data_IF_907115982712
#
_entry.id   IF_907115982712
#
_cell.length_a   1.000
_cell.length_b   1.000
_cell.length_c   1.000
_cell.angle_alpha   90.00
_cell.angle_beta   90.00
_cell.angle_gamma   90.00
#
_symmetry.space_group_name_H-M   'P 1'
#
loop_
_entity.id
_entity.type
_entity.pdbx_description
1 polymer ?
#
# COMPACT_ATOMS: atom_id res chain seq x y z
N UNK A 1 10.76 21.55 22.08
CA UNK A 1 11.28 21.81 20.88
C UNK A 1 12.33 21.21 19.98
N UNK A 2 12.57 20.02 19.68
CA UNK A 2 13.85 18.87 18.80
C UNK A 2 14.94 19.87 18.35
N UNK A 3 16.10 19.59 18.27
CA UNK A 3 17.32 19.69 17.33
C UNK A 3 17.16 20.21 16.27
N UNK A 4 16.02 19.39 15.27
CA UNK A 4 15.37 19.76 14.19
C UNK A 4 14.77 21.26 13.93
N UNK A 5 14.13 21.46 14.78
CA UNK A 5 13.64 22.93 14.72
C UNK A 5 14.58 24.12 14.77
N UNK A 6 15.87 23.85 15.67
CA UNK A 6 16.62 25.01 15.78
C UNK A 6 17.57 25.14 14.62
N UNK A 7 17.92 23.47 13.86
CA UNK A 7 18.37 23.97 12.94
C UNK A 7 18.05 24.79 11.09
N UNK A 8 16.86 24.40 11.35
CA UNK A 8 15.95 25.07 10.70
C UNK A 8 15.45 26.57 10.76
N UNK A 9 15.47 27.26 11.71
CA UNK A 9 15.57 28.79 11.91
C UNK A 9 16.83 29.24 11.90
N UNK A 10 18.31 28.61 11.78
CA UNK A 10 19.50 29.20 11.56
C UNK A 10 19.66 28.87 9.87
N UNK A 11 19.27 29.46 9.25
CA UNK A 11 19.69 29.96 7.44
C UNK A 11 21.21 29.42 7.23
N UNK A 12 21.75 28.18 7.72
CA UNK A 12 23.35 28.27 7.55
C UNK A 12 23.68 27.60 6.15
N UNK A 13 24.61 28.16 5.82
CA UNK A 13 25.66 28.66 4.84
C UNK A 13 26.29 27.21 4.91
N UNK A 14 26.40 26.33 4.07
CA UNK A 14 27.15 25.08 3.53
C UNK A 14 28.50 25.30 4.58
N UNK A 15 29.23 25.94 4.64
CA UNK A 15 30.26 26.15 5.42
C UNK A 15 30.53 26.57 7.04
N UNK A 16 29.18 26.31 7.86
CA UNK A 16 28.69 27.19 9.02
C UNK A 16 28.20 26.32 9.92
N UNK A 17 28.58 26.28 11.24
CA UNK A 17 28.33 25.29 12.19
C UNK A 17 27.57 26.21 13.36
N UNK A 18 26.66 24.98 14.03
CA UNK A 18 25.68 25.97 15.38
C UNK A 18 26.65 25.54 16.42
N UNK A 19 26.96 26.57 17.03
CA UNK A 19 28.06 26.20 18.24
C UNK A 19 27.18 26.44 19.70
N UNK A 20 26.85 25.41 20.52
CA UNK A 20 26.35 26.03 22.10
C UNK A 20 27.80 26.09 22.86
N UNK A 21 27.52 27.54 23.43
CA UNK A 21 28.74 27.00 24.24
C UNK A 21 28.23 26.59 26.23
N UNK A 22 29.53 26.01 26.73
CA UNK A 22 28.86 25.82 28.10
C UNK A 22 28.33 26.23 28.99
N UNK A 23 27.42 27.86 28.54
CA UNK A 23 26.72 28.70 29.32
C UNK A 23 25.47 28.71 29.03
N UNK A 24 25.71 27.82 27.60
CA UNK A 24 23.81 27.96 26.77
C UNK A 24 23.72 28.68 25.64
N UNK A 25 24.86 29.62 25.52
CA UNK A 25 25.04 30.48 24.05
C UNK A 25 25.39 29.62 23.02
N UNK A 26 24.20 30.02 22.38
CA UNK A 26 23.91 29.54 20.50
C UNK A 26 24.98 31.02 19.71
N UNK A 27 26.15 30.10 19.04
CA UNK A 27 26.33 31.02 18.01
C UNK A 27 26.65 30.48 16.53
N UNK A 28 26.56 31.01 15.76
CA UNK A 28 26.80 30.45 14.30
C UNK A 28 28.75 31.12 14.00
N UNK A 29 29.73 29.68 13.93
CA UNK A 29 31.02 30.22 13.82
C UNK A 29 31.38 29.16 12.20
N UNK A 30 32.31 29.92 10.93
CA UNK A 30 32.32 29.29 10.16
C UNK A 30 33.52 27.98 10.05
N UNK A 31 33.35 26.83 9.37
CA UNK A 31 34.08 25.61 9.37
C UNK A 31 35.60 26.11 9.22
N UNK A 32 36.81 26.00 10.32
CA UNK A 32 37.70 26.23 10.62
C UNK A 32 38.04 27.00 11.67
N UNK A 33 36.91 28.35 12.03
CA UNK A 33 37.23 28.95 13.62
C UNK A 33 37.53 28.05 14.68
N UNK A 34 37.78 28.81 15.67
CA UNK A 34 38.61 28.36 17.05
C UNK A 34 37.12 28.25 17.74
N UNK A 35 36.64 26.65 18.34
CA UNK A 35 35.58 26.40 19.01
C UNK A 35 35.92 26.60 20.84
N UNK A 36 34.93 27.18 20.84
CA UNK A 36 35.00 27.23 22.86
C UNK A 36 35.05 25.90 23.10
N UNK A 37 35.98 25.57 24.32
CA UNK A 37 35.70 24.15 25.31
C UNK A 37 34.55 24.66 26.05
N UNK A 38 34.86 22.88 25.37
CA UNK A 38 32.72 22.23 26.23
C UNK A 38 31.80 23.11 26.02
N UNK A 39 32.23 23.28 24.45
CA UNK A 39 30.82 23.63 23.50
C UNK A 39 30.22 22.43 22.43
N UNK A 40 29.23 22.12 22.08
CA UNK A 40 28.43 21.36 21.40
C UNK A 40 28.26 21.93 19.78
N UNK A 41 28.71 21.28 19.27
CA UNK A 41 28.65 21.55 17.52
C UNK A 41 27.66 20.90 16.90
N UNK A 42 26.85 21.49 16.28
CA UNK A 42 26.03 20.76 15.22
C UNK A 42 26.02 21.37 13.83
N UNK A 43 26.68 20.13 13.06
CA UNK A 43 27.11 20.57 11.79
C UNK A 43 25.76 19.42 10.74
N UNK A 44 25.42 20.41 10.22
CA UNK A 44 24.36 19.67 8.99
C UNK A 44 24.85 18.84 8.50
N UNK A 45 25.78 19.66 7.63
CA UNK A 45 26.42 18.76 6.24
C UNK A 45 27.03 17.16 7.36
N UNK A 46 27.26 16.66 8.03
CA UNK A 46 28.49 15.63 8.52
C UNK A 46 27.39 14.27 7.75
N UNK A 47 27.66 14.47 6.44
CA UNK A 47 27.70 12.92 5.92
C UNK A 47 28.50 11.45 6.68
N UNK A 48 27.55 10.79 7.52
CA UNK A 48 28.24 9.55 7.24
C UNK A 48 27.51 8.34 7.08
N UNK A 49 27.63 8.03 5.62
CA UNK A 49 26.66 7.45 5.07
C UNK A 49 26.61 6.09 5.80
N UNK A 50 25.43 5.82 6.05
CA UNK A 50 24.79 4.24 6.45
C UNK A 50 23.94 4.46 5.24
N UNK A 51 23.22 3.49 4.74
CA UNK A 51 22.37 3.38 3.56
C UNK A 51 21.14 2.87 4.94
N UNK A 52 20.09 3.82 4.23
CA UNK A 52 18.51 3.65 5.14
C UNK A 52 17.95 4.39 6.43
N UNK A 53 18.98 5.49 6.58
CA UNK A 53 18.07 5.75 7.72
C UNK A 53 18.61 7.53 7.81
N UNK A 54 17.89 8.57 7.47
CA UNK A 54 17.91 9.84 7.62
C UNK A 54 18.92 10.70 8.65
N UNK A 55 19.87 11.64 8.00
CA UNK A 55 20.86 11.38 8.83
C UNK A 55 20.91 12.37 9.99
N UNK A 56 20.40 11.81 11.37
CA UNK A 56 20.55 12.34 12.34
C UNK A 56 22.04 13.72 12.42
N UNK A 57 21.41 14.72 12.83
CA UNK A 57 22.88 15.81 13.46
C UNK A 57 23.23 15.08 14.36
N UNK A 58 25.01 15.06 14.46
CA UNK A 58 25.66 13.91 15.16
C UNK A 58 25.72 15.52 16.37
N UNK A 59 25.81 15.15 17.62
CA UNK A 59 26.20 15.58 18.48
C UNK A 59 27.53 15.48 19.33
N UNK A 60 28.45 16.41 18.94
CA UNK A 60 29.69 16.03 19.33
C UNK A 60 30.35 16.35 20.88
N UNK A 61 30.80 16.48 21.76
CA UNK A 61 31.52 17.52 22.71
C UNK A 61 32.80 17.80 22.79
N UNK A 62 33.47 19.07 22.81
CA UNK A 62 34.86 19.17 22.75
C UNK A 62 35.47 19.21 24.00
N UNK A 63 36.60 18.76 23.85
CA UNK A 63 37.47 18.48 25.03
C UNK A 63 38.63 19.64 25.13
N UNK A 64 39.65 19.49 25.90
CA UNK A 64 40.10 21.35 26.37
C UNK A 64 41.46 21.28 25.64
N UNK A 65 41.52 20.04 24.01
CA UNK A 65 42.93 20.31 23.59
C UNK A 65 42.22 20.74 21.97
N UNK A 66 40.63 20.98 22.26
CA UNK A 66 40.04 21.35 20.57
C UNK A 66 39.41 20.14 19.88
N UNK A 67 39.75 18.31 20.76
CA UNK A 67 39.35 17.41 19.79
C UNK A 67 38.06 17.11 19.80
N UNK A 68 36.99 16.35 19.29
CA UNK A 68 35.61 15.72 19.06
C UNK A 68 35.42 14.86 19.48
N UNK A 69 34.88 14.53 20.79
CA UNK A 69 34.74 13.47 21.24
C UNK A 69 33.33 12.90 21.18
N UNK A 70 33.01 11.73 20.79
CA UNK A 70 31.62 11.09 20.74
C UNK A 70 31.23 11.18 22.24
N UNK A 71 30.14 11.34 21.81
CA UNK A 71 28.48 11.50 23.54
C UNK A 71 28.63 9.86 23.48
N UNK A 72 29.27 9.35 24.39
CA UNK A 72 29.94 7.89 24.79
C UNK A 72 28.80 6.72 25.03
N UNK A 73 29.27 5.63 25.30
CA UNK A 73 29.03 4.75 25.33
C UNK A 73 27.88 4.57 26.40
N UNK A 74 27.72 5.40 27.52
CA UNK A 74 26.75 5.68 28.15
C UNK A 74 24.80 5.53 27.61
N UNK A 75 25.16 6.27 27.20
CA UNK A 75 23.70 6.82 26.24
C UNK A 75 22.95 5.89 25.13
N UNK A 76 24.38 5.19 24.14
CA UNK A 76 24.03 4.25 23.91
C UNK A 76 23.73 2.71 24.39
N UNK A 77 24.39 2.51 26.05
CA UNK A 77 23.84 1.37 26.54
C UNK A 77 22.35 1.40 27.00
N UNK A 78 22.36 2.45 27.28
CA UNK A 78 20.96 2.86 27.69
C UNK A 78 19.83 3.00 27.19
N UNK A 79 19.91 3.26 25.41
CA UNK A 79 19.05 3.45 24.44
C UNK A 79 18.79 1.47 23.87
N UNK A 80 20.34 0.81 24.09
CA UNK A 80 20.47 -0.77 23.94
C UNK A 80 19.16 -1.45 24.40
N UNK A 81 19.17 -0.75 26.38
CA UNK A 81 18.94 -1.78 26.87
C UNK A 81 16.94 -1.10 27.34
N UNK A 82 16.37 0.05 26.80
CA UNK A 82 15.55 0.45 26.40
C UNK A 82 14.86 -0.26 25.01
N UNK A 83 15.84 -0.68 24.15
CA UNK A 83 15.17 -1.44 22.77
C UNK A 83 14.89 -2.75 22.82
N UNK A 84 15.63 -2.92 23.85
CA UNK A 84 15.43 -4.83 24.21
C UNK A 84 14.56 -4.89 25.30
N UNK A 85 13.81 -3.77 25.92
CA UNK A 85 12.75 -3.58 27.17
C UNK A 85 13.42 -4.18 28.31
N UNK A 86 14.53 -4.33 28.79
CA UNK A 86 15.07 -4.35 29.86
C UNK A 86 15.28 -2.50 30.76
N UNK A 87 15.38 -3.19 32.12
CA UNK A 87 15.22 -1.88 32.88
C UNK A 87 17.22 -1.48 33.09
N UNK A 88 16.99 -0.07 32.30
CA UNK A 88 18.22 0.49 32.17
C UNK A 88 18.79 1.39 33.48
N UNK A 89 18.18 1.32 34.77
CA UNK A 89 18.49 1.51 36.17
C UNK A 89 19.22 0.40 36.94
N UNK A 90 19.00 -1.34 36.07
CA UNK A 90 19.30 -2.30 36.58
C UNK A 90 21.07 -2.29 36.81
N UNK A 91 21.80 -1.81 35.01
CA UNK A 91 22.98 -1.49 34.58
C UNK A 91 24.19 -0.92 35.95
N UNK A 92 24.88 -2.03 36.82
CA UNK A 92 25.51 -1.63 37.40
C UNK A 92 26.65 -0.23 37.81
N UNK A 93 26.77 0.17 36.58
CA UNK A 93 28.22 1.28 35.83
C UNK A 93 27.02 2.62 35.45
N UNK A 94 25.85 2.39 35.49
CA UNK A 94 25.29 3.87 34.64
C UNK A 94 24.20 4.38 35.93
N UNK A 95 24.40 3.65 37.05
CA UNK A 95 23.30 4.44 38.55
C UNK A 95 23.44 5.56 38.69
N UNK A 96 22.36 6.30 38.47
CA UNK A 96 22.21 8.01 38.61
C UNK A 96 23.05 7.88 39.96
N UNK A 97 24.16 8.78 39.77
CA UNK A 97 24.52 9.28 41.32
C UNK A 97 23.38 9.92 42.27
N UNK A 98 22.93 9.52 43.20
CA UNK A 98 21.71 9.41 43.81
C UNK A 98 23.06 10.27 45.05
N UNK A 99 22.87 11.97 44.57
CA UNK A 99 23.44 12.63 46.32
C UNK A 99 24.61 12.06 46.50
N UNK A 100 25.63 13.26 45.99
CA UNK A 100 26.99 13.69 46.47
C UNK A 100 26.72 12.88 48.53
N UNK A 101 27.81 13.08 48.83
CA UNK A 101 28.38 12.52 50.19
C UNK A 101 28.03 13.80 51.46
N UNK A 102 26.58 14.78 51.29
CA UNK A 102 26.08 15.33 51.91
C UNK A 102 24.84 15.42 52.21
N UNK A 103 23.81 14.35 53.40
CA UNK A 103 22.62 14.41 53.17
C UNK A 103 22.31 15.00 53.23
N UNK A 104 20.84 15.64 53.21
CA UNK A 104 19.80 16.26 53.21
C UNK A 104 19.19 14.91 54.21
N UNK A 105 19.48 14.22 55.25
CA UNK A 105 18.86 13.45 56.00
C UNK A 105 17.37 14.23 56.09
N UNK A 106 16.10 13.56 56.02
CA UNK A 106 14.71 13.79 56.27
C UNK A 106 14.67 13.26 57.92
N UNK A 107 15.08 14.04 58.64
CA UNK A 107 15.03 14.03 59.92
C UNK A 107 13.16 14.48 60.47
N UNK A 108 12.58 13.37 60.01
CA UNK A 108 11.20 13.60 60.78
C UNK A 108 10.23 13.08 59.84
N UNK A 109 9.91 11.55 60.53
CA UNK A 109 9.22 10.47 60.58
C UNK A 109 7.83 11.16 60.81
N UNK A 110 7.13 12.01 59.79
CA UNK A 110 5.50 12.02 60.02
C UNK A 110 4.86 10.90 60.49
N UNK A 111 4.33 10.51 61.35
CA UNK A 111 3.48 9.34 61.16
C UNK A 111 1.86 9.57 61.21
N UNK A 112 1.61 8.84 59.72
CA UNK A 112 0.36 9.06 59.58
C UNK A 112 -0.77 8.62 60.39
N UNK A 113 -1.28 8.68 61.25
CA UNK A 113 -2.63 8.07 61.93
C UNK A 113 -4.16 8.06 60.48
N UNK A 114 -4.61 6.96 60.38
CA UNK A 114 -5.32 6.80 59.29
C UNK A 114 -6.83 6.85 60.33
N UNK A 115 -7.59 7.25 60.26
CA UNK A 115 -9.06 7.27 60.95
C UNK A 115 -9.60 7.39 59.92
N UNK A 116 -10.01 6.91 58.59
CA UNK A 116 -11.10 6.38 57.71
C UNK A 116 -11.49 8.15 56.59
N UNK A 117 -11.03 8.72 57.14
CA UNK A 117 -11.61 9.85 55.75
C UNK A 117 -10.70 10.65 55.38
N UNK A 118 -10.87 11.39 54.12
CA UNK A 118 -9.84 11.65 53.03
C UNK A 118 -8.05 12.35 53.58
N UNK A 119 -7.53 11.70 53.74
CA UNK A 119 -5.94 12.27 54.19
C UNK A 119 -5.77 13.80 53.10
N UNK A 120 -5.55 14.82 53.55
CA UNK A 120 -5.20 15.70 52.57
C UNK A 120 -3.70 15.90 53.31
N UNK A 121 -2.65 15.33 52.80
CA UNK A 121 -1.39 15.59 52.93
C UNK A 121 -0.70 16.87 52.70
N UNK A 122 -0.51 17.33 53.84
CA UNK A 122 -0.09 19.37 53.68
C UNK A 122 1.46 19.06 53.93
N UNK A 123 2.16 18.92 53.22
CA UNK A 123 3.77 19.28 53.02
C UNK A 123 4.05 20.12 53.22
N UNK A 124 4.57 20.52 53.86
CA UNK A 124 5.50 21.81 54.33
C UNK A 124 6.32 22.12 54.16
N UNK A 125 7.41 21.87 53.11
CA UNK A 125 8.78 21.76 52.72
C UNK A 125 9.39 23.17 53.30
N UNK A 126 10.59 23.07 54.21
CA UNK A 126 11.19 24.57 54.35
C UNK A 126 12.48 24.33 53.25
N UNK A 127 12.26 26.03 52.49
CA UNK A 127 12.92 25.89 51.41
C UNK A 127 14.38 26.85 52.38
N UNK A 128 14.47 27.25 53.38
CA UNK A 128 15.32 27.92 53.75
C UNK A 128 17.18 27.56 53.69
N UNK A 129 16.81 26.10 53.52
CA UNK A 129 18.20 25.70 53.37
C UNK A 129 18.72 25.68 51.89
N UNK A 130 17.64 25.83 50.71
CA UNK A 130 18.21 25.76 49.49
C UNK A 130 18.86 27.33 48.78
N UNK A 131 19.71 27.08 49.39
CA UNK A 131 21.31 28.04 48.69
C UNK A 131 20.80 27.83 46.83
N UNK A 132 19.77 29.08 46.53
CA UNK A 132 19.22 28.82 45.04
C UNK A 132 20.74 28.52 44.31
N UNK A 133 20.82 27.78 43.28
CA UNK A 133 21.92 27.16 42.14
C UNK A 133 21.28 28.52 41.88
N UNK A 134 21.35 29.70 41.75
CA UNK A 134 20.88 30.81 40.98
C UNK A 134 21.49 31.40 39.90
N UNK A 135 20.54 31.03 38.98
CA UNK A 135 20.38 31.88 37.49
C UNK A 135 19.97 33.38 38.58
N UNK A 136 20.50 33.72 38.35
CA UNK A 136 20.55 35.66 39.01
C UNK A 136 19.29 36.07 38.50
N UNK A 137 18.78 36.81 38.62
CA UNK A 137 16.98 37.44 38.15
C UNK A 137 16.80 37.98 36.72
N UNK A 138 18.50 38.39 37.00
CA UNK A 138 18.79 38.79 35.15
C UNK A 138 18.92 38.04 34.43
N UNK A 139 19.81 36.53 34.75
CA UNK A 139 19.97 35.56 33.85
C UNK A 139 18.58 34.99 33.55
N UNK A 140 17.10 34.71 34.43
CA UNK A 140 15.84 34.35 34.37
C UNK A 140 15.31 35.41 33.39
N UNK A 141 15.28 36.45 33.70
CA UNK A 141 14.33 37.24 32.58
C UNK A 141 15.84 37.58 31.38
N UNK A 142 17.06 37.33 31.33
CA UNK A 142 17.22 36.52 29.53
C UNK A 142 16.63 35.70 28.99
N UNK A 143 16.96 34.83 30.40
CA UNK A 143 16.08 33.28 29.39
C UNK A 143 14.42 33.62 29.05
N UNK A 144 13.88 34.15 30.17
CA UNK A 144 12.37 34.73 29.46
C UNK A 144 12.08 35.32 28.29
N UNK A 145 13.10 36.59 28.17
CA UNK A 145 13.36 37.18 27.10
C UNK A 145 13.88 36.57 25.51
N UNK A 146 14.56 35.59 25.82
CA UNK A 146 14.57 34.75 24.51
C UNK A 146 13.52 33.90 24.24
N UNK A 147 12.60 33.47 25.11
CA UNK A 147 11.13 32.74 25.11
C UNK A 147 10.30 33.63 24.77
N UNK A 148 10.26 34.64 25.12
CA UNK A 148 9.28 35.60 24.75
C UNK A 148 9.68 35.80 22.97
N UNK A 149 9.46 34.56 21.89
CA UNK A 149 9.27 35.20 20.54
C UNK A 149 8.51 35.99 20.44
N UNK A 150 9.28 36.96 19.69
CA UNK A 150 8.73 38.04 19.20
C UNK A 150 7.20 37.60 18.97
N UNK A 151 6.37 38.80 18.78
CA UNK A 151 4.82 37.76 18.35
C UNK A 151 5.08 37.48 16.53
N UNK A 152 5.80 37.03 16.19
CA UNK A 152 5.47 36.86 14.73
C UNK A 152 4.14 36.39 14.60
N UNK A 153 3.30 37.43 13.72
CA UNK A 153 2.16 37.27 13.46
C UNK A 153 2.22 35.62 13.22
N UNK A 154 1.68 34.46 13.66
CA UNK A 154 1.16 33.25 13.36
C UNK A 154 0.61 33.39 12.08
N UNK A 155 1.25 33.45 10.77
CA UNK A 155 -0.06 33.24 9.56
C UNK A 155 -0.57 31.91 10.14
N UNK A 156 -1.91 32.15 9.73
CA UNK A 156 -2.67 30.93 10.21
C UNK A 156 -2.11 29.91 9.34
N UNK A 157 -1.77 28.92 9.94
CA UNK A 157 -1.57 27.30 9.12
C UNK A 157 -2.77 27.37 8.01
N UNK A 158 -2.94 27.58 6.59
CA UNK A 158 -3.85 27.59 5.91
C UNK A 158 -4.09 26.04 6.36
N UNK A 159 -5.53 26.11 6.64
CA UNK A 159 -6.28 24.49 6.82
C UNK A 159 -5.52 23.42 5.38
N UNK A 160 -4.94 22.23 6.48
CA UNK A 160 -3.95 21.54 5.26
C UNK A 160 -5.42 21.25 4.50
N UNK A 161 -6.14 21.06 2.91
CA UNK A 161 -7.39 20.58 2.47
C UNK A 161 -6.55 19.36 2.25
N UNK A 162 -7.15 18.18 2.49
CA UNK A 162 -7.42 16.57 2.42
C UNK A 162 -7.98 16.73 0.83
N UNK A 163 -7.61 16.04 -0.43
CA UNK A 163 -8.00 15.85 -1.37
C UNK A 163 -8.72 14.77 -1.28
N UNK A 164 -9.84 14.62 -1.80
CA UNK A 164 -10.88 13.41 -1.90
C UNK A 164 -10.69 12.93 -2.96
N UNK A 165 -9.83 11.88 -3.48
CA UNK A 165 -10.06 10.94 -4.59
C UNK A 165 -10.64 9.55 -4.12
N UNK A 166 -10.65 9.01 -5.52
CA UNK A 166 -11.10 7.69 -5.94
C UNK A 166 -10.52 6.72 -7.10
N UNK A 167 -10.75 5.83 -6.98
CA UNK A 167 -9.72 4.98 -8.07
C UNK A 167 -10.45 3.84 -8.21
N UNK A 168 -10.64 3.41 -9.70
CA UNK A 168 -11.16 2.20 -10.12
C UNK A 168 -10.47 1.48 -11.01
N UNK A 169 -10.04 0.20 -10.51
CA UNK A 169 -9.07 -1.13 -11.03
C UNK A 169 -9.77 -2.39 -11.99
N UNK A 170 -10.17 -2.39 -13.20
CA UNK A 170 -11.15 -3.35 -13.61
C UNK A 170 -10.38 -4.94 -13.36
N UNK A 171 -11.78 -4.99 -13.15
CA UNK A 171 -11.72 -6.24 -12.22
C UNK A 171 -12.00 -7.63 -13.75
N UNK A 172 -11.64 -9.07 -13.23
CA UNK A 172 -11.71 -9.85 -14.17
C UNK A 172 -11.74 -9.40 -15.81
N UNK A 173 -10.50 -9.10 -16.60
CA UNK A 173 -10.63 -8.32 -17.39
C UNK A 173 -9.40 -8.82 -18.81
N UNK A 174 -9.78 -9.45 -19.98
CA UNK A 174 -9.18 -9.90 -20.55
C UNK A 174 -8.18 -8.53 -21.32
N UNK A 175 -7.90 -7.42 -21.28
CA UNK A 175 -7.78 -6.55 -21.69
C UNK A 175 -6.21 -6.39 -20.42
N UNK A 176 -5.30 -6.43 -21.12
CA UNK A 176 -3.86 -6.39 -20.23
C UNK A 176 -3.73 -5.15 -20.78
N UNK A 177 -4.10 -3.89 -20.92
CA UNK A 177 -3.81 -2.38 -20.68
C UNK A 177 -5.19 -1.78 -20.57
N UNK A 178 -6.00 -2.38 -19.46
CA UNK A 178 -7.22 -1.42 -18.88
C UNK A 178 -7.22 -0.06 -18.63
N UNK A 179 -8.16 0.50 -18.84
CA UNK A 179 -8.63 1.97 -18.57
C UNK A 179 -8.75 1.64 -16.91
N UNK A 180 -8.09 2.89 -16.68
CA UNK A 180 -7.86 2.97 -14.88
C UNK A 180 -8.94 4.45 -15.14
N UNK A 181 -9.95 4.52 -13.87
CA UNK A 181 -10.98 5.61 -14.12
C UNK A 181 -10.97 6.11 -12.16
N UNK A 182 -11.58 7.13 -12.18
CA UNK A 182 -11.66 7.39 -10.85
C UNK A 182 -12.15 8.70 -10.63
N UNK A 183 -12.49 9.41 -9.52
CA UNK A 183 -12.97 10.81 -9.34
C UNK A 183 -12.32 11.54 -8.38
N UNK A 184 -11.82 12.91 -8.09
CA UNK A 184 -11.57 13.47 -7.29
C UNK A 184 -12.59 15.23 -6.93
N UNK A 185 -12.61 15.81 -5.90
CA UNK A 185 -12.84 16.75 -5.38
C UNK A 185 -11.58 18.27 -6.00
N UNK A 186 -10.38 17.59 -6.35
CA UNK A 186 -9.32 18.48 -6.73
C UNK A 186 -9.79 19.50 -8.14
N UNK A 187 -9.74 20.47 -7.86
CA UNK A 187 -9.76 21.75 -9.21
C UNK A 187 -9.85 20.91 -10.26
N UNK A 188 -10.52 20.95 -11.49
CA UNK A 188 -10.27 20.81 -12.78
C UNK A 188 -8.32 21.12 -13.56
N UNK A 189 -7.82 20.51 -14.18
CA UNK A 189 -6.65 20.55 -14.59
C UNK A 189 -5.64 20.02 -13.90
N UNK A 190 -5.45 19.73 -12.30
CA UNK A 190 -5.03 19.12 -11.20
C UNK A 190 -4.41 17.62 -11.98
N UNK A 191 -3.07 17.35 -11.45
CA UNK A 191 -2.45 16.47 -11.71
C UNK A 191 -2.88 15.08 -10.64
N UNK A 192 -3.41 14.04 -11.74
CA UNK A 192 -3.54 12.89 -10.45
C UNK A 192 -2.06 11.72 -11.40
N UNK A 193 -1.49 11.47 -10.10
CA UNK A 193 -0.30 10.53 -10.93
C UNK A 193 -1.02 8.83 -10.39
N UNK A 194 -1.01 7.87 -11.05
CA UNK A 194 -0.78 6.52 -11.06
C UNK A 194 0.44 5.41 -10.97
N UNK A 195 0.69 4.58 -10.03
CA UNK A 195 1.50 3.62 -9.80
C UNK A 195 0.53 2.68 -10.27
N UNK A 196 0.86 1.90 -11.02
CA UNK A 196 0.22 0.62 -11.19
C UNK A 196 1.57 -0.52 -11.15
N UNK A 197 0.93 -1.69 -10.30
CA UNK A 197 1.59 -2.96 -9.79
C UNK A 197 1.12 -3.95 -10.11
N UNK A 198 1.77 -4.80 -11.50
CA UNK A 198 1.38 -5.95 -11.54
C UNK A 198 1.67 -7.16 -10.72
N UNK A 199 1.10 -8.24 -11.29
CA UNK A 199 1.19 -9.69 -10.48
C UNK A 199 2.75 -10.05 -10.18
N UNK A 200 3.01 -9.38 -11.30
CA UNK A 200 5.19 -9.95 -11.10
C UNK A 200 5.79 -8.89 -9.92
N UNK A 201 5.00 -7.75 -9.68
CA UNK A 201 6.12 -6.43 -9.05
C UNK A 201 6.32 -5.81 -9.89
N UNK A 202 5.73 -5.42 -11.29
CA UNK A 202 6.56 -4.58 -11.85
C UNK A 202 5.84 -3.20 -11.93
N UNK A 203 6.25 -1.90 -12.27
CA UNK A 203 5.75 -1.08 -12.13
C UNK A 203 5.59 -0.24 -13.21
N UNK A 204 4.57 1.01 -13.57
CA UNK A 204 4.32 1.58 -13.88
C UNK A 204 4.25 2.44 -13.69
N UNK A 205 4.40 3.92 -13.93
CA UNK A 205 3.75 5.40 -13.44
C UNK A 205 3.11 6.37 -14.41
N UNK A 206 1.48 6.60 -14.61
CA UNK A 206 0.94 6.79 -15.67
C UNK A 206 0.86 7.99 -15.00
N UNK A 207 0.04 8.99 -15.91
CA UNK A 207 -0.42 10.86 -15.54
C UNK A 207 -2.04 10.72 -16.16
N UNK A 208 -2.74 11.58 -15.33
CA UNK A 208 -3.72 11.63 -16.11
C UNK A 208 -4.54 13.12 -15.40
N UNK A 209 -5.32 13.99 -15.82
CA UNK A 209 -5.66 15.20 -15.60
C UNK A 209 -6.86 15.09 -15.59
N UNK A 210 -7.64 15.95 -13.91
CA UNK A 210 -8.89 15.98 -13.63
C UNK A 210 -9.58 16.60 -14.49
N UNK A 211 -10.36 16.42 -15.09
CA UNK A 211 -11.69 16.48 -16.19
C UNK A 211 -12.69 18.10 -14.69
N UNK A 212 -13.56 18.56 -15.62
CA UNK A 212 -14.20 19.58 -15.54
C UNK A 212 -15.57 18.83 -14.55
N UNK A 213 -15.60 17.53 -14.49
CA UNK A 213 -16.54 16.88 -13.91
C UNK A 213 -15.87 16.19 -12.41
N UNK A 214 -14.65 16.68 -12.48
CA UNK A 214 -14.49 15.98 -11.32
C UNK A 214 -13.81 14.13 -12.06
N UNK A 215 -14.17 13.83 -12.83
CA UNK A 215 -13.28 12.64 -13.55
C UNK A 215 -11.98 12.84 -13.72
N UNK A 216 -11.08 10.75 -13.82
CA UNK A 216 -10.15 11.38 -14.53
C UNK A 216 -10.19 9.84 -15.12
N UNK A 217 -9.50 9.55 -16.19
CA UNK A 217 -9.10 8.65 -16.79
C UNK A 217 -8.24 8.17 -17.58
N UNK A 218 -7.42 7.19 -17.29
CA UNK A 218 -5.80 7.15 -18.43
C UNK A 218 -5.49 5.58 -18.73
N UNK A 219 -5.46 5.04 -19.74
CA UNK A 219 -5.07 3.58 -20.31
C UNK A 219 -3.83 3.55 -19.68
N UNK A 220 -3.80 1.90 -19.24
CA UNK A 220 -2.41 1.36 -19.28
C UNK A 220 -1.50 1.35 -20.51
N UNK A 221 -0.10 1.91 -20.10
CA UNK A 221 0.30 1.62 -21.31
C UNK A 221 1.71 0.70 -21.16
N UNK A 222 1.85 -0.34 -20.43
CA UNK A 222 2.54 -1.29 -20.41
C UNK A 222 1.64 -2.87 -20.53
N UNK A 223 2.04 -3.62 -21.16
CA UNK A 223 0.46 -4.67 -20.51
C UNK A 223 1.00 -5.30 -19.61
N UNK A 224 -0.45 -5.86 -18.52
CA UNK A 224 -0.08 -6.40 -17.47
C UNK A 224 0.07 -7.40 -17.27
N UNK A 225 0.88 -8.03 -16.74
CA UNK A 225 0.52 -10.00 -16.53
C UNK A 225 -0.58 -10.45 -15.95
N UNK A 226 -0.48 -11.52 -16.67
CA UNK A 226 -1.81 -12.15 -15.66
C UNK A 226 -2.05 -12.17 -14.26
N UNK A 227 -3.29 -12.22 -13.43
CA UNK A 227 -3.31 -12.27 -11.77
C UNK A 227 -3.48 -10.87 -11.66
N UNK A 228 -3.59 -10.27 -10.17
CA UNK A 228 -3.74 -9.28 -9.80
C UNK A 228 -3.04 -8.70 -9.66
N UNK A 229 -3.69 -6.83 -9.95
CA UNK A 229 -2.64 -5.87 -10.06
C UNK A 229 -3.28 -4.47 -9.17
N UNK A 230 -2.49 -4.11 -8.26
CA UNK A 230 -2.95 -2.93 -7.38
C UNK A 230 -2.25 -1.07 -8.50
N UNK A 231 -3.39 -0.53 -8.08
CA UNK A 231 -3.55 0.63 -8.63
C UNK A 231 -3.13 1.97 -7.21
N UNK A 232 -2.36 2.66 -7.16
CA UNK A 232 -2.43 3.26 -6.30
C UNK A 232 -2.37 4.89 -7.05
N UNK A 233 -3.42 5.98 -6.50
CA UNK A 233 -3.66 6.93 -7.50
C UNK A 233 -3.39 8.29 -6.64
N UNK A 234 -2.93 8.80 -6.57
CA UNK A 234 -2.28 10.62 -5.69
C UNK A 234 -2.76 11.53 -7.23
N UNK A 235 -3.69 12.05 -6.26
CA UNK A 235 -4.04 13.84 -6.69
C UNK A 235 -3.36 14.82 -5.97
N UNK A 236 -2.47 15.82 -6.70
CA UNK A 236 -2.04 16.88 -6.27
C UNK A 236 -2.40 18.41 -6.97
N UNK A 237 -3.22 19.02 -6.63
CA UNK A 237 -4.04 20.34 -6.89
C UNK A 237 -2.76 21.41 -6.59
N UNK A 238 -3.03 22.65 -7.73
CA UNK A 238 -1.89 23.45 -7.72
C UNK A 238 -1.57 24.32 -6.24
N UNK A 239 -2.11 24.16 -5.69
CA UNK A 239 -1.75 24.19 -4.39
C UNK A 239 -0.75 23.54 -3.34
N UNK A 240 -0.74 22.62 -3.75
CA UNK A 240 0.07 21.44 -2.89
C UNK A 240 -0.45 20.79 -2.65
N UNK A 241 -1.34 20.59 -2.54
CA UNK A 241 -2.06 19.50 -1.59
C UNK A 241 -2.21 18.61 -1.61
N UNK A 242 -2.52 17.26 -1.44
CA UNK A 242 -2.62 15.98 -1.68
C UNK A 242 -3.90 14.84 -1.55
N UNK A 243 -4.21 14.25 -1.92
CA UNK A 243 -4.93 13.20 -1.42
C UNK A 243 -4.67 11.55 -2.26
N UNK A 244 -4.79 10.76 -1.62
CA UNK A 244 -4.65 9.10 -2.46
C UNK A 244 -5.27 8.13 -1.76
N UNK A 245 -5.68 7.07 -3.19
CA UNK A 245 -6.48 6.22 -3.01
C UNK A 245 -5.51 4.85 -3.29
N UNK A 246 -6.07 3.78 -3.63
CA UNK A 246 -5.64 2.78 -4.36
C UNK A 246 -6.73 1.60 -4.48
N UNK A 247 -7.01 0.89 -5.42
CA UNK A 247 -7.75 -0.02 -5.73
C UNK A 247 -7.14 -1.46 -6.42
N UNK A 248 -7.56 -2.29 -6.00
CA UNK A 248 -6.95 -3.77 -6.76
C UNK A 248 -7.91 -4.09 -7.95
N UNK A 249 -7.07 -4.50 -8.96
CA UNK A 249 -7.79 -5.56 -10.26
C UNK A 249 -6.94 -7.20 -10.43
N UNK A 250 -7.71 -6.94 -11.96
CA UNK A 250 -7.31 -8.45 -11.96
C UNK A 250 -6.98 -8.85 -13.59
N UNK A 251 -6.24 -9.15 -14.15
CA UNK A 251 -6.32 -9.57 -15.29
C UNK A 251 -6.31 -11.18 -15.95
N UNK A 252 -7.16 -11.56 -16.78
CA UNK A 252 -7.24 -13.34 -16.84
C UNK A 252 -7.20 -13.18 -18.94
N UNK A 253 -6.52 -13.35 -18.94
CA UNK A 253 -6.50 -13.92 -20.42
C UNK A 253 -6.45 -15.50 -20.97
N UNK A 254 -6.45 -16.33 -20.14
CA UNK A 254 -6.75 -17.85 -19.88
C UNK A 254 -7.67 -18.29 -20.78
N UNK A 255 -8.01 -18.62 -21.98
CA UNK A 255 -9.37 -18.96 -22.41
C UNK A 255 -9.61 -20.20 -21.75
N UNK A 256 -10.96 -20.30 -21.21
CA UNK A 256 -11.85 -21.73 -20.50
C UNK A 256 -11.23 -22.58 -22.06
N UNK A 257 -10.70 -23.82 -20.75
CA UNK A 257 -10.42 -25.21 -21.54
C UNK A 257 -11.90 -26.00 -21.84
N UNK A 258 -12.36 -26.21 -22.89
CA UNK A 258 -13.46 -26.94 -23.60
C UNK A 258 -13.03 -28.45 -24.72
N UNK A 259 -14.12 -29.12 -24.40
CA UNK A 259 -13.76 -30.43 -25.47
C UNK A 259 -15.16 -30.76 -25.80
N UNK A 260 -15.32 -31.17 -27.02
CA UNK A 260 -16.84 -31.88 -27.33
C UNK A 260 -16.46 -33.26 -28.34
N UNK A 261 -17.41 -34.22 -27.67
CA UNK A 261 -17.13 -35.48 -28.54
C UNK A 261 -18.71 -36.01 -28.60
N UNK A 262 -19.10 -36.22 -30.16
CA UNK A 262 -20.45 -36.25 -30.94
C UNK A 262 -20.32 -37.96 -30.56
N UNK A 263 -21.51 -38.74 -30.43
CA UNK A 263 -21.61 -40.31 -30.46
C UNK A 263 -21.35 -40.70 -32.00
N UNK A 264 -21.24 -41.80 -32.10
CA UNK A 264 -21.77 -42.65 -33.79
C UNK A 264 -22.60 -42.12 -34.09
N UNK A 265 -23.30 -41.80 -35.06
CA UNK A 265 -24.76 -41.47 -35.92
C UNK A 265 -25.01 -42.77 -36.32
N UNK A 266 -26.31 -43.01 -35.98
CA UNK A 266 -27.16 -44.38 -36.22
C UNK A 266 -28.57 -44.21 -37.02
N UNK A 267 -28.44 -44.18 -38.37
CA UNK A 267 -29.73 -44.06 -38.75
C UNK A 267 -30.23 -45.47 -39.67
N UNK A 268 -31.65 -46.12 -39.12
CA UNK A 268 -32.54 -47.40 -39.15
C UNK A 268 -31.67 -48.73 -38.66
N UNK A 269 -30.49 -48.37 -38.26
CA UNK A 269 -29.92 -49.35 -37.37
C UNK A 269 -28.23 -49.77 -38.30
N UNK A 270 -27.81 -48.92 -39.14
CA UNK A 270 -26.82 -49.09 -39.41
C UNK A 270 -25.91 -47.26 -39.56
N UNK A 271 -25.41 -46.66 -40.05
CA UNK A 271 -24.75 -45.23 -40.23
C UNK A 271 -24.63 -44.86 -41.56
N UNK A 272 -25.91 -45.01 -42.12
CA UNK A 272 -25.94 -44.34 -43.61
C UNK A 272 -27.74 -44.35 -43.97
N UNK A 273 -27.78 -43.05 -44.62
CA UNK A 273 -29.09 -42.66 -44.73
C UNK A 273 -29.69 -42.81 -46.23
N UNK A 274 -30.49 -44.06 -46.30
CA UNK A 274 -31.24 -44.54 -47.47
C UNK A 274 -32.51 -43.30 -47.85
N UNK A 275 -32.60 -43.69 -49.34
CA UNK A 275 -34.00 -43.20 -49.28
C UNK A 275 -35.52 -43.61 -48.79
N UNK A 276 -35.34 -44.46 -48.61
CA UNK A 276 -36.84 -45.04 -47.65
C UNK A 276 -36.42 -43.94 -45.88
N UNK A 277 -35.48 -44.18 -45.13
CA UNK A 277 -35.30 -43.51 -43.91
C UNK A 277 -35.86 -42.04 -44.65
N UNK A 278 -34.89 -41.38 -45.23
CA UNK A 278 -35.41 -39.71 -45.53
C UNK A 278 -36.72 -39.73 -45.89
N UNK A 279 -37.15 -40.68 -46.51
CA UNK A 279 -38.55 -40.61 -46.81
C UNK A 279 -39.63 -40.43 -45.82
N UNK A 280 -39.72 -41.51 -44.67
CA UNK A 280 -39.99 -41.84 -43.80
C UNK A 280 -39.90 -40.73 -42.97
N UNK A 281 -38.79 -39.93 -42.71
CA UNK A 281 -38.19 -38.76 -41.86
C UNK A 281 -38.31 -39.99 -40.35
N UNK A 282 -37.34 -40.82 -40.80
CA UNK A 282 -37.01 -41.56 -39.60
C UNK A 282 -36.37 -40.90 -38.53
N UNK A 283 -36.06 -41.43 -37.27
CA UNK A 283 -36.10 -40.49 -35.99
C UNK A 283 -34.48 -41.20 -35.96
N UNK A 284 -33.64 -39.92 -35.78
CA UNK A 284 -31.75 -40.04 -35.26
C UNK A 284 -31.79 -39.19 -34.43
N UNK A 285 -31.49 -39.79 -33.26
CA UNK A 285 -30.77 -39.48 -32.06
C UNK A 285 -29.64 -39.04 -32.30
N UNK A 286 -29.17 -37.38 -31.66
CA UNK A 286 -27.70 -36.95 -31.85
C UNK A 286 -27.48 -36.75 -30.04
N UNK A 287 -26.01 -37.84 -30.39
CA UNK A 287 -25.71 -37.25 -28.51
C UNK A 287 -24.45 -37.61 -28.46
N UNK A 288 -23.90 -36.97 -27.47
CA UNK A 288 -22.58 -36.82 -26.81
C UNK A 288 -21.79 -36.60 -25.50
N UNK A 289 -20.92 -35.96 -25.40
CA UNK A 289 -20.07 -35.83 -24.04
C UNK A 289 -19.46 -34.48 -24.74
N UNK A 290 -19.70 -33.54 -23.18
CA UNK A 290 -18.79 -32.57 -22.92
C UNK A 290 -17.51 -31.89 -22.27
N UNK A 291 -16.73 -31.68 -21.97
CA UNK A 291 -15.58 -31.28 -20.92
C UNK A 291 -14.99 -30.10 -21.15
N UNK A 292 -14.53 -30.08 -19.80
CA UNK A 292 -13.79 -28.87 -19.74
C UNK A 292 -14.53 -27.48 -18.91
N UNK A 293 -14.67 -26.82 -19.15
CA UNK A 293 -15.37 -25.38 -18.51
C UNK A 293 -16.60 -25.38 -18.62
N UNK A 294 -17.21 -26.31 -19.68
CA UNK A 294 -18.85 -26.31 -20.32
C UNK A 294 -19.48 -26.70 -18.92
N UNK A 295 -20.51 -25.90 -18.62
CA UNK A 295 -21.61 -25.79 -17.70
C UNK A 295 -23.13 -25.70 -18.15
N UNK A 296 -24.01 -26.72 -17.58
CA UNK A 296 -25.06 -27.34 -17.84
C UNK A 296 -25.97 -25.79 -18.27
N UNK A 297 -26.78 -25.64 -19.67
CA UNK A 297 -27.47 -24.98 -20.21
C UNK A 297 -26.74 -24.42 -20.75
N UNK A 298 -25.04 -24.38 -21.28
CA UNK A 298 -24.70 -23.81 -22.15
C UNK A 298 -25.18 -24.74 -23.05
N UNK A 299 -25.07 -23.81 -24.50
CA UNK A 299 -25.91 -24.34 -26.19
C UNK A 299 -24.38 -24.55 -26.82
N UNK A 300 -25.45 -26.09 -27.54
CA UNK A 300 -24.30 -26.84 -28.68
C UNK A 300 -25.34 -26.42 -29.77
N UNK A 301 -24.62 -26.21 -30.97
CA UNK A 301 -24.90 -25.95 -31.92
C UNK A 301 -24.61 -27.60 -33.42
N UNK A 302 -25.62 -27.92 -33.26
CA UNK A 302 -25.46 -28.80 -34.61
C UNK A 302 -25.65 -28.40 -35.97
N UNK A 303 -24.75 -28.80 -36.95
CA UNK A 303 -24.67 -28.24 -38.45
C UNK A 303 -25.27 -29.68 -38.83
N UNK A 304 -26.38 -30.24 -39.20
CA UNK A 304 -27.43 -31.15 -39.97
C UNK A 304 -26.29 -31.46 -41.66
N UNK A 305 -26.94 -32.62 -42.09
CA UNK A 305 -26.47 -32.54 -43.77
C UNK A 305 -27.12 -31.92 -44.87
N UNK A 306 -27.98 -31.29 -44.46
CA UNK A 306 -28.76 -30.27 -45.49
C UNK A 306 -28.13 -28.69 -45.21
N UNK A 307 -27.44 -28.64 -44.07
CA UNK A 307 -26.90 -27.21 -43.64
C UNK A 307 -27.57 -26.08 -43.03
N UNK A 308 -28.94 -27.12 -42.40
CA UNK A 308 -29.28 -26.53 -41.27
C UNK A 308 -28.82 -26.97 -39.79
N UNK A 309 -29.10 -25.79 -38.76
CA UNK A 309 -28.42 -26.05 -37.72
C UNK A 309 -29.64 -26.08 -36.39
N UNK A 310 -29.33 -27.49 -35.44
CA UNK A 310 -30.27 -27.48 -34.49
C UNK A 310 -29.60 -27.03 -33.37
N UNK A 311 -30.41 -26.81 -32.48
CA UNK A 311 -29.66 -26.18 -30.83
C UNK A 311 -29.65 -27.16 -29.81
N UNK A 312 -29.29 -27.50 -28.96
CA UNK A 312 -29.58 -27.59 -28.09
C UNK A 312 -28.60 -27.56 -26.70
N UNK A 313 -28.92 -28.11 -25.50
CA UNK A 313 -27.97 -27.92 -24.44
C UNK A 313 -27.48 -28.26 -23.56
N UNK A 314 -25.97 -28.21 -23.05
CA UNK A 314 -25.28 -29.56 -21.76
C UNK A 314 -26.54 -29.27 -21.04
N UNK A 315 -26.32 -30.74 -20.71
CA UNK A 315 -27.00 -31.47 -19.83
C UNK A 315 -25.96 -32.39 -18.78
N UNK A 316 -26.38 -32.83 -17.69
CA UNK A 316 -25.69 -33.24 -16.45
C UNK A 316 -26.52 -35.05 -16.72
N UNK A 317 -25.27 -35.90 -17.43
CA UNK A 317 -25.51 -37.20 -17.69
C UNK A 317 -24.91 -38.01 -16.22
N UNK A 318 -24.99 -37.22 -15.58
CA UNK A 318 -24.77 -37.86 -14.18
C UNK A 318 -23.40 -38.31 -14.00
N UNK A 319 -23.09 -38.33 -12.25
CA UNK A 319 -21.56 -38.93 -12.22
C UNK A 319 -20.50 -37.72 -12.39
N UNK A 320 -21.06 -36.73 -12.69
CA UNK A 320 -19.84 -35.95 -12.80
C UNK A 320 -19.99 -35.31 -14.58
N UNK A 321 -20.89 -36.35 -15.13
CA UNK A 321 -20.50 -36.31 -16.63
C UNK A 321 -21.35 -34.93 -17.20
N UNK A 322 -20.98 -34.16 -17.99
CA UNK A 322 -21.59 -33.42 -18.86
C UNK A 322 -21.67 -33.64 -20.43
N UNK A 323 -22.66 -33.65 -21.27
CA UNK A 323 -23.08 -34.28 -22.14
C UNK A 323 -24.50 -33.54 -22.84
N UNK A 324 -24.88 -34.04 -23.94
CA UNK A 324 -26.02 -34.06 -25.13
C UNK A 324 -26.94 -34.74 -25.56
N UNK A 325 -28.03 -34.48 -25.31
CA UNK A 325 -28.70 -35.37 -26.62
C UNK A 325 -30.57 -34.63 -26.94
N UNK A 326 -30.34 -34.68 -28.19
CA UNK A 326 -31.38 -34.34 -29.05
C UNK A 326 -32.15 -35.04 -30.33
N UNK A 327 -32.86 -34.61 -30.74
CA UNK A 327 -32.76 -35.61 -32.09
C UNK A 327 -33.33 -34.93 -33.68
N UNK A 328 -33.16 -35.70 -34.22
CA UNK A 328 -33.67 -34.43 -35.66
C UNK A 328 -34.37 -35.68 -36.87
N UNK A 329 -34.15 -35.17 -37.99
CA UNK A 329 -35.08 -36.57 -39.04
C UNK A 329 -33.85 -36.87 -40.25
N UNK A 330 -33.94 -38.44 -40.62
CA UNK A 330 -33.41 -38.58 -41.69
C UNK A 330 -33.11 -37.64 -42.92
N UNK A 331 -34.37 -37.03 -43.43
CA UNK A 331 -34.31 -36.28 -43.88
C UNK A 331 -33.53 -34.74 -44.46
N UNK A 332 -33.02 -34.91 -43.01
CA UNK A 332 -32.27 -33.52 -42.63
C UNK A 332 -30.75 -33.88 -42.44
N UNK A 333 -30.87 -34.80 -43.13
CA UNK A 333 -29.02 -35.70 -43.10
C UNK A 333 -28.90 -35.94 -45.09
N UNK A 334 -29.97 -35.51 -45.59
CA UNK A 334 -29.76 -35.87 -46.80
C UNK A 334 -28.87 -34.57 -47.57
N UNK A 335 -28.16 -35.07 -48.60
CA UNK A 335 -26.75 -34.00 -49.24
C UNK A 335 -25.59 -33.67 -48.04
N UNK A 336 -25.38 -34.56 -47.15
CA UNK A 336 -24.13 -34.26 -46.83
C UNK A 336 -23.71 -35.81 -46.13
N UNK A 337 -22.81 -35.81 -45.71
CA UNK A 337 -22.26 -36.89 -44.91
C UNK A 337 -21.37 -36.84 -43.51
N UNK A 338 -21.83 -35.72 -42.73
CA UNK A 338 -21.60 -35.74 -41.79
C UNK A 338 -22.14 -34.61 -40.94
N UNK A 339 -22.40 -35.06 -39.61
CA UNK A 339 -22.74 -33.84 -38.86
C UNK A 339 -21.54 -33.23 -37.84
N UNK A 340 -21.94 -31.62 -37.80
CA UNK A 340 -20.91 -30.95 -36.96
C UNK A 340 -21.39 -30.23 -35.68
N UNK A 341 -20.99 -30.64 -34.26
CA UNK A 341 -21.00 -30.43 -33.23
C UNK A 341 -20.02 -29.22 -33.21
N UNK A 342 -20.66 -28.05 -32.50
CA UNK A 342 -20.15 -27.05 -31.88
C UNK A 342 -20.53 -26.19 -30.79
N UNK A 343 -19.73 -25.91 -30.00
CA UNK A 343 -19.99 -25.50 -28.61
C UNK A 343 -18.87 -24.20 -28.28
N UNK A 344 -19.74 -23.39 -27.59
CA UNK A 344 -18.33 -21.78 -27.21
C UNK A 344 -19.10 -22.11 -26.19
N UNK A 345 -17.62 -21.64 -25.11
CA UNK A 345 -18.21 -21.07 -23.86
C UNK A 345 -17.19 -19.86 -23.31
N UNK A 346 -17.60 -18.66 -22.65
CA UNK A 346 -16.96 -17.95 -22.73
C UNK A 346 -16.29 -17.37 -20.82
N UNK A 347 -15.44 -17.32 -20.32
CA UNK A 347 -15.74 -16.58 -18.91
C UNK A 347 -15.82 -15.28 -18.79
N UNK A 348 -15.68 -15.19 -17.35
CA UNK A 348 -16.19 -13.93 -16.62
C UNK A 348 -15.27 -12.97 -17.49
N UNK A 349 -14.03 -13.01 -17.72
CA UNK A 349 -13.42 -12.07 -18.42
C UNK A 349 -13.66 -11.84 -19.51
N UNK A 350 -13.91 -12.72 -20.21
CA UNK A 350 -14.70 -12.45 -21.66
C UNK A 350 -13.53 -13.26 -22.96
N UNK A 351 -12.53 -13.97 -22.28
CA UNK A 351 -11.88 -15.46 -22.64
C UNK A 351 -12.43 -15.89 -23.64
N UNK A 352 -12.84 -16.48 -24.37
CA UNK A 352 -13.59 -17.89 -25.58
C UNK A 352 -12.84 -18.65 -26.01
N UNK A 353 -13.70 -20.00 -25.80
CA UNK A 353 -13.23 -21.54 -26.69
C UNK A 353 -14.64 -21.91 -27.50
N UNK A 354 -13.77 -22.57 -28.63
CA UNK A 354 -14.39 -23.08 -29.54
C UNK A 354 -13.97 -23.99 -29.33
N UNK A 355 -15.15 -25.36 -29.44
CA UNK A 355 -14.53 -26.68 -29.37
C UNK A 355 -15.74 -27.24 -30.37
N UNK A 356 -15.14 -28.30 -31.33
CA UNK A 356 -16.29 -28.75 -32.73
C UNK A 356 -15.97 -30.62 -33.12
N UNK A 357 -16.72 -30.77 -33.24
CA UNK A 357 -16.38 -32.46 -33.68
C UNK A 357 -17.28 -32.90 -34.42
N UNK A 358 -16.70 -33.69 -35.61
CA UNK A 358 -17.70 -34.15 -36.55
C UNK A 358 -18.12 -35.48 -36.49
N UNK A 359 -19.12 -35.76 -36.73
CA UNK A 359 -19.58 -37.68 -37.08
C UNK A 359 -20.30 -37.43 -38.25
N UNK A 360 -19.65 -38.79 -39.06
CA UNK A 360 -19.52 -39.64 -40.40
C UNK A 360 -21.25 -40.21 -40.29
N UNK A 361 -22.11 -40.52 -41.14
CA UNK A 361 -23.39 -41.48 -41.65
C UNK A 361 -23.12 -41.86 -42.59
#
# INVERSE_FOLDING_TARGET
MGIHALLSLANLAANQLLVIDKNGNIAIINAGEAVPEGAIILDPNSNNLMPEQEPLPVAQLMDAEGNAQPITDDIEQILAALEEGADPTALDDIAPAAGGLQGSSITGSASIERDGAETIASTQFDTSGFEAIGLSRTQSLSLLNLLQVPNVPVLPEEPTVILVITVDAPDNTNDTTPTITGTTDAPAGSTVTLVVTDANGNQQTLTATVQPDGTFSVDVTTPLAEGSYTVTATVTDPAGNTGTATDDGSVDITPPELGINLDPIVVGGDNTVNKAEADDKASVTLSGTVSGDAKVGDTITLTLGDKSTLTTQVVDLGNGQLGFSTSTTADKLVGGNSITAEITVTDAAGNSTTATDSEGY
#
